data_IF_147187991492
#
_entry.id   IF_147187991492
#
_cell.length_a   1.000
_cell.length_b   1.000
_cell.length_c   1.000
_cell.angle_alpha   90.00
_cell.angle_beta   90.00
_cell.angle_gamma   90.00
#
_symmetry.space_group_name_H-M   'P 1'
#
loop_
_entity.id
_entity.type
_entity.pdbx_description
1 polymer ?
#
# COMPACT_ATOMS: atom_id res chain seq x y z
N UNK A 1 -6.02 48.91 -50.52
CA UNK A 1 -7.44 49.66 -50.68
C UNK A 1 -8.22 48.90 -51.74
N UNK A 2 -8.33 48.31 -53.07
CA UNK A 2 -9.22 47.60 -53.55
C UNK A 2 -9.92 46.37 -52.85
N UNK A 3 -8.66 45.35 -52.24
CA UNK A 3 -8.59 44.24 -52.15
C UNK A 3 -9.34 44.12 -50.38
N UNK A 4 -9.15 45.53 -49.60
CA UNK A 4 -9.98 45.56 -48.38
C UNK A 4 -11.63 45.72 -48.76
N UNK A 5 -11.74 46.53 -49.84
CA UNK A 5 -13.27 47.05 -50.22
C UNK A 5 -13.83 45.81 -50.19
N UNK A 6 -13.24 44.85 -51.22
CA UNK A 6 -13.78 43.30 -51.72
C UNK A 6 -13.86 42.70 -50.17
N UNK A 7 -13.47 42.17 -49.46
CA UNK A 7 -13.04 41.97 -47.93
C UNK A 7 -14.50 42.52 -47.00
N UNK A 8 -14.69 43.66 -47.12
CA UNK A 8 -15.48 44.56 -46.40
C UNK A 8 -17.12 44.14 -47.44
N UNK A 9 -17.05 43.99 -48.50
CA UNK A 9 -18.85 43.63 -48.85
C UNK A 9 -19.16 42.44 -49.06
N UNK A 10 -17.96 41.40 -49.27
CA UNK A 10 -18.20 39.75 -48.76
C UNK A 10 -18.54 40.08 -47.14
N UNK A 11 -18.39 40.50 -46.45
CA UNK A 11 -18.64 40.40 -44.54
C UNK A 11 -20.24 40.79 -44.73
N UNK A 12 -20.35 42.33 -45.28
CA UNK A 12 -21.90 43.18 -45.59
C UNK A 12 -22.76 42.21 -46.39
N UNK A 13 -22.38 41.48 -47.72
CA UNK A 13 -23.54 40.81 -48.36
C UNK A 13 -24.37 39.90 -47.13
N UNK A 14 -25.49 40.17 -47.09
CA UNK A 14 -26.36 39.22 -46.14
C UNK A 14 -26.10 37.80 -46.54
N UNK A 15 -25.92 36.90 -45.92
CA UNK A 15 -25.43 35.56 -46.49
C UNK A 15 -27.10 34.71 -46.30
N UNK A 16 -27.76 34.99 -47.52
CA UNK A 16 -28.89 34.21 -47.59
C UNK A 16 -29.00 32.46 -46.46
N UNK A 17 -29.19 33.08 -45.32
CA UNK A 17 -29.60 32.26 -44.56
C UNK A 17 -30.57 31.14 -44.75
N UNK A 18 -31.11 30.21 -45.58
CA UNK A 18 -31.94 29.29 -45.63
C UNK A 18 -32.72 29.16 -44.50
N UNK A 19 -34.12 29.63 -44.47
CA UNK A 19 -35.21 29.10 -43.42
C UNK A 19 -34.94 28.09 -42.92
N UNK A 20 -34.69 27.97 -41.44
CA UNK A 20 -34.94 26.46 -40.59
C UNK A 20 -35.92 25.70 -40.88
N UNK A 21 -35.86 24.40 -41.11
CA UNK A 21 -36.61 23.53 -41.50
C UNK A 21 -37.87 23.33 -40.29
N UNK A 22 -39.27 23.12 -40.62
CA UNK A 22 -40.01 23.23 -40.36
C UNK A 22 -39.53 22.20 -38.65
N UNK A 23 -40.03 22.26 -37.53
CA UNK A 23 -39.66 21.62 -36.33
C UNK A 23 -38.31 21.59 -35.91
N UNK A 24 -37.51 22.43 -36.61
CA UNK A 24 -36.13 22.26 -35.95
C UNK A 24 -35.40 22.65 -34.77
N UNK A 25 -36.23 23.58 -34.61
CA UNK A 25 -35.89 23.83 -32.62
C UNK A 25 -36.60 22.15 -31.92
N UNK A 26 -37.46 22.20 -32.09
CA UNK A 26 -37.67 20.93 -31.10
C UNK A 26 -37.04 19.56 -31.47
N UNK A 27 -36.34 19.21 -32.64
CA UNK A 27 -35.60 18.55 -32.72
C UNK A 27 -34.17 18.63 -31.98
N UNK A 28 -33.61 19.72 -32.11
CA UNK A 28 -32.17 20.30 -31.40
C UNK A 28 -32.81 20.35 -29.85
N UNK A 29 -33.88 20.55 -29.74
CA UNK A 29 -34.04 20.70 -27.73
C UNK A 29 -34.17 19.25 -27.28
N UNK A 30 -34.83 18.02 -28.26
CA UNK A 30 -34.93 16.86 -28.16
C UNK A 30 -33.53 16.29 -28.09
N UNK A 31 -32.38 16.66 -29.22
CA UNK A 31 -31.52 15.94 -28.97
C UNK A 31 -30.98 16.50 -27.91
N UNK A 32 -30.56 17.57 -27.59
CA UNK A 32 -30.04 18.38 -26.55
C UNK A 32 -30.57 17.36 -25.13
N UNK A 33 -31.67 17.40 -25.17
CA UNK A 33 -32.40 16.46 -23.42
C UNK A 33 -31.60 15.08 -23.49
N UNK A 34 -31.30 14.50 -24.61
CA UNK A 34 -30.92 12.91 -24.74
C UNK A 34 -29.57 13.30 -24.02
N UNK A 35 -29.18 14.30 -25.02
CA UNK A 35 -27.23 14.36 -24.38
C UNK A 35 -27.16 14.91 -23.02
N UNK A 36 -28.25 15.79 -22.50
CA UNK A 36 -27.89 16.23 -20.98
C UNK A 36 -28.11 15.12 -20.41
N UNK A 37 -29.11 14.08 -20.32
CA UNK A 37 -29.66 12.83 -19.39
C UNK A 37 -28.30 12.13 -20.11
N UNK A 38 -27.22 11.62 -20.57
CA UNK A 38 -26.07 11.03 -20.86
C UNK A 38 -24.98 11.71 -19.93
N UNK A 39 -25.20 13.14 -20.11
CA UNK A 39 -23.68 14.11 -19.56
C UNK A 39 -23.84 13.45 -17.71
N UNK A 40 -24.40 13.26 -17.10
CA UNK A 40 -24.34 12.85 -15.34
C UNK A 40 -23.38 11.30 -15.59
N UNK A 41 -23.49 10.34 -16.59
CA UNK A 41 -22.96 9.41 -16.68
C UNK A 41 -21.61 9.53 -17.23
N UNK A 42 -21.30 10.33 -17.61
CA UNK A 42 -20.18 10.62 -18.11
C UNK A 42 -19.04 10.86 -17.19
N UNK A 43 -19.92 11.96 -16.08
CA UNK A 43 -18.71 12.83 -14.91
C UNK A 43 -19.05 11.89 -13.70
N UNK A 44 -19.98 10.57 -13.55
CA UNK A 44 -19.83 9.87 -12.72
C UNK A 44 -18.22 8.57 -13.10
N UNK A 45 -18.42 8.14 -14.09
CA UNK A 45 -17.63 7.41 -15.05
C UNK A 45 -15.31 8.46 -14.69
N UNK A 46 -15.75 9.60 -14.81
CA UNK A 46 -14.25 10.27 -14.41
C UNK A 46 -14.14 10.20 -12.86
N UNK A 47 -15.44 10.39 -11.93
CA UNK A 47 -14.86 10.48 -10.97
C UNK A 47 -14.91 8.63 -10.11
N UNK A 48 -15.31 7.98 -10.69
CA UNK A 48 -14.61 6.26 -10.09
C UNK A 48 -13.77 6.48 -10.80
N UNK A 49 -13.22 6.97 -11.98
CA UNK A 49 -11.82 6.45 -12.33
C UNK A 49 -10.76 6.88 -11.48
N UNK A 50 -10.46 8.32 -10.72
CA UNK A 50 -10.04 8.96 -10.06
C UNK A 50 -10.35 8.02 -8.60
N UNK A 51 -11.20 7.86 -8.11
CA UNK A 51 -11.37 7.24 -7.24
C UNK A 51 -10.59 6.23 -6.91
N UNK A 52 -10.94 5.21 -8.24
CA UNK A 52 -10.06 3.74 -8.50
C UNK A 52 -9.14 3.91 -8.13
N UNK A 53 -8.45 5.10 -9.09
CA UNK A 53 -6.87 5.32 -8.93
C UNK A 53 -6.16 5.64 -7.32
N UNK A 54 -6.98 6.71 -6.50
CA UNK A 54 -6.78 7.05 -5.53
C UNK A 54 -7.08 5.83 -4.16
N UNK A 55 -8.27 5.16 -4.66
CA UNK A 55 -7.94 4.01 -3.38
C UNK A 55 -6.94 2.84 -3.46
N UNK A 56 -6.77 2.60 -4.95
CA UNK A 56 -5.07 1.61 -5.09
C UNK A 56 -4.24 2.04 -4.35
N UNK A 57 -4.10 3.72 -4.69
CA UNK A 57 -2.36 4.47 -3.99
C UNK A 57 -2.79 4.30 -2.34
N UNK A 58 -3.73 4.38 -1.45
CA UNK A 58 -4.05 4.56 -0.76
C UNK A 58 -4.00 3.09 0.09
N UNK A 59 -4.21 2.01 -0.69
CA UNK A 59 -4.32 0.24 -0.38
C UNK A 59 -2.77 0.09 -0.83
N UNK A 60 -1.62 0.98 -1.78
CA UNK A 60 -0.50 0.69 -1.52
C UNK A 60 0.31 1.36 -0.29
N UNK A 61 -0.04 2.62 -0.14
CA UNK A 61 0.23 3.24 1.08
C UNK A 61 0.11 2.40 2.31
N UNK A 62 -1.14 2.00 2.74
CA UNK A 62 -1.44 1.69 3.74
C UNK A 62 -0.39 0.35 4.19
N UNK A 63 -0.58 -0.42 3.17
CA UNK A 63 0.10 -1.76 2.65
C UNK A 63 1.66 -1.86 2.74
N UNK A 64 2.39 -0.80 2.17
CA UNK A 64 3.87 -0.83 2.49
C UNK A 64 3.84 -0.12 3.87
N UNK A 65 3.01 0.71 4.59
CA UNK A 65 3.05 1.45 5.52
C UNK A 65 2.92 0.08 6.72
N UNK A 66 1.88 -0.41 6.81
CA UNK A 66 2.09 -1.69 7.42
C UNK A 66 3.03 -2.73 7.30
N UNK A 67 3.67 -3.01 6.29
CA UNK A 67 4.62 -3.74 5.98
C UNK A 67 6.38 -2.75 6.88
N UNK A 68 6.26 -1.95 6.63
CA UNK A 68 7.50 -1.03 6.66
C UNK A 68 7.02 -0.92 8.78
N UNK A 69 5.88 -0.62 8.86
CA UNK A 69 6.25 -0.40 10.55
C UNK A 69 5.10 -1.74 11.17
N UNK A 70 5.58 -2.81 10.44
CA UNK A 70 5.07 -4.01 11.41
C UNK A 70 6.05 -4.02 12.38
N UNK A 71 5.64 -4.28 13.74
CA UNK A 71 6.64 -4.57 14.81
C UNK A 71 7.42 -6.18 14.49
N UNK A 72 8.48 -5.94 13.85
CA UNK A 72 8.84 -7.34 13.78
C UNK A 72 8.91 -8.03 14.72
N UNK A 73 7.99 -9.45 15.26
CA UNK A 73 8.22 -10.25 16.16
C UNK A 73 9.27 -10.15 16.67
N UNK A 74 9.38 -10.03 17.93
CA UNK A 74 10.42 -9.66 18.82
C UNK A 74 11.50 -11.25 18.33
N UNK A 75 12.09 -11.37 17.22
CA UNK A 75 13.23 -12.28 16.23
C UNK A 75 13.53 -12.77 18.18
N UNK A 76 12.96 -14.48 17.50
CA UNK A 76 13.45 -15.43 18.84
C UNK A 76 15.07 -15.32 18.38
N UNK A 77 15.35 -14.35 19.31
CA UNK A 77 17.15 -13.74 19.52
C UNK A 77 17.35 -15.41 19.91
N UNK A 78 18.20 -15.84 19.39
CA UNK A 78 19.52 -16.74 19.65
C UNK A 78 19.66 -16.86 21.57
N UNK A 79 19.55 -18.21 22.11
CA UNK A 79 19.40 -17.73 23.74
C UNK A 79 21.15 -16.62 23.79
N UNK A 80 22.56 -16.41 23.06
CA UNK A 80 23.19 -15.76 23.15
C UNK A 80 22.88 -14.42 23.05
N UNK A 81 22.08 -13.81 22.08
CA UNK A 81 21.59 -12.74 21.86
C UNK A 81 20.72 -12.37 23.09
N UNK A 82 19.85 -13.21 23.51
CA UNK A 82 19.15 -12.29 25.01
C UNK A 82 20.30 -12.40 25.85
N UNK A 83 21.05 -12.80 26.12
CA UNK A 83 22.13 -12.91 27.26
C UNK A 83 23.08 -11.54 26.74
N UNK A 84 23.41 -11.33 26.03
CA UNK A 84 24.44 -10.18 25.29
C UNK A 84 23.35 -8.90 25.26
N UNK A 85 22.03 -8.64 24.91
CA UNK A 85 21.56 -7.59 24.25
C UNK A 85 20.36 -7.17 25.91
N UNK A 86 19.73 -8.62 26.67
CA UNK A 86 19.24 -7.90 27.25
C UNK A 86 19.39 -8.03 29.10
N UNK A 87 21.36 -8.16 29.29
CA UNK A 87 21.57 -8.28 29.58
C UNK A 87 21.67 -9.18 31.41
N UNK A 88 20.74 -10.38 30.84
CA UNK A 88 20.23 -11.16 31.55
C UNK A 88 21.36 -12.27 32.13
N UNK A 89 21.29 -12.23 33.56
CA UNK A 89 22.85 -13.07 34.36
C UNK A 89 22.25 -14.49 34.05
N UNK A 90 23.72 -15.07 33.35
CA UNK A 90 24.12 -16.19 32.28
C UNK A 90 23.92 -17.47 34.03
N UNK A 91 24.67 -16.69 34.81
CA UNK A 91 24.58 -17.51 36.11
C UNK A 91 23.49 -17.98 36.95
N UNK A 92 22.33 -16.86 36.64
CA UNK A 92 20.96 -17.24 37.43
C UNK A 92 20.91 -18.95 38.09
N UNK A 93 20.81 -19.45 36.65
CA UNK A 93 20.37 -20.98 36.11
C UNK A 93 21.63 -21.95 37.30
N UNK A 94 23.08 -21.04 36.34
CA UNK A 94 23.60 -22.35 37.21
C UNK A 94 24.70 -21.46 38.90
N UNK A 95 24.29 -20.85 38.77
CA UNK A 95 24.45 -20.20 40.88
C UNK A 95 23.54 -21.33 41.56
N UNK A 96 22.03 -21.84 40.94
CA UNK A 96 21.61 -23.26 41.91
C UNK A 96 22.71 -24.03 41.75
N UNK A 97 23.34 -24.49 40.78
CA UNK A 97 24.96 -25.73 40.95
C UNK A 97 25.89 -25.32 41.57
N UNK A 98 26.23 -23.85 41.98
CA UNK A 98 27.33 -23.62 42.55
C UNK A 98 27.09 -23.60 44.47
N UNK A 99 25.70 -23.32 44.75
CA UNK A 99 25.49 -23.05 45.70
C UNK A 99 24.84 -24.31 46.60
N UNK A 100 25.19 -25.37 46.01
CA UNK A 100 24.49 -26.84 46.23
C UNK A 100 25.88 -26.95 47.77
N UNK A 101 25.00 -27.47 48.69
CA UNK A 101 26.03 -27.65 49.97
C UNK A 101 26.74 -29.08 50.07
N UNK A 102 26.24 -30.05 49.10
CA UNK A 102 26.97 -31.35 48.88
C UNK A 102 28.18 -31.06 47.09
N UNK A 103 29.21 -31.57 47.97
CA UNK A 103 30.29 -31.20 46.66
C UNK A 103 30.34 -32.64 45.60
N UNK A 104 29.47 -33.74 45.85
CA UNK A 104 28.81 -34.75 45.28
C UNK A 104 28.43 -34.29 43.91
N UNK A 105 26.99 -33.52 44.73
CA UNK A 105 25.99 -33.29 44.09
C UNK A 105 26.36 -32.33 43.15
N UNK A 106 27.09 -31.20 43.10
CA UNK A 106 27.77 -30.43 42.28
C UNK A 106 28.39 -30.99 41.29
N UNK A 107 29.54 -31.35 41.80
CA UNK A 107 30.39 -32.07 40.44
C UNK A 107 29.74 -32.86 39.38
N UNK A 108 28.81 -33.59 40.07
CA UNK A 108 27.89 -34.37 39.21
C UNK A 108 27.00 -33.48 38.05
N UNK A 109 26.65 -32.43 38.64
CA UNK A 109 25.93 -31.72 37.64
C UNK A 109 26.81 -30.72 37.12
N UNK A 110 27.67 -30.69 37.39
CA UNK A 110 29.18 -29.70 36.60
C UNK A 110 29.34 -30.48 35.45
N UNK A 111 29.14 -32.02 35.64
CA UNK A 111 29.86 -32.69 34.22
C UNK A 111 28.60 -32.62 33.59
N UNK A 112 27.48 -32.44 33.63
CA UNK A 112 26.40 -32.84 32.92
C UNK A 112 26.35 -31.72 31.67
N UNK A 113 26.65 -30.21 32.73
CA UNK A 113 26.39 -28.89 32.35
C UNK A 113 27.54 -28.83 31.53
N UNK A 114 28.81 -29.62 31.09
CA UNK A 114 29.88 -29.86 30.42
C UNK A 114 30.00 -30.37 29.31
N UNK A 115 28.83 -31.31 29.32
CA UNK A 115 28.82 -32.81 28.40
C UNK A 115 27.60 -32.05 27.69
N UNK A 116 27.70 -30.72 26.91
CA UNK A 116 26.76 -29.52 25.85
C UNK A 116 25.57 -30.71 25.02
N UNK A 117 24.31 -30.57 25.39
CA UNK A 117 23.24 -30.80 24.53
C UNK A 117 23.34 -31.58 23.25
N UNK A 118 23.26 -33.10 23.15
CA UNK A 118 23.58 -33.72 22.19
C UNK A 118 21.99 -33.56 21.02
N UNK A 119 21.11 -32.47 21.26
CA UNK A 119 19.68 -32.50 21.09
C UNK A 119 20.01 -31.29 19.64
N UNK A 120 21.02 -30.69 19.74
CA UNK A 120 21.65 -29.78 18.19
C UNK A 120 22.53 -30.75 17.24
N UNK A 121 22.81 -31.58 17.24
CA UNK A 121 22.93 -32.56 16.48
C UNK A 121 21.65 -33.47 15.27
N UNK A 122 20.40 -33.35 15.97
CA UNK A 122 19.43 -33.73 14.93
C UNK A 122 18.76 -32.73 14.11
N UNK A 123 18.94 -31.60 14.61
CA UNK A 123 18.21 -30.73 13.60
C UNK A 123 19.35 -30.05 11.93
N UNK A 124 19.35 -31.13 11.11
CA UNK A 124 20.06 -31.04 9.55
C UNK A 124 19.25 -31.87 9.24
N UNK A 125 18.40 -31.38 8.20
CA UNK A 125 17.52 -32.03 6.57
C UNK A 125 17.42 -30.98 5.59
N UNK A 126 17.73 -31.55 4.57
CA UNK A 126 18.03 -30.29 3.86
C UNK A 126 16.72 -29.65 3.07
#
# INVERSE_FOLDING_TARGET
KAEEYRTIVRLVRPRAVPEPLPYFKERFMAGLREKEKAAPALIWVKWAHRAVAFSLAAFLFFGAGILLFQPQEPRELSQTERFLLQDENPLGEAGNILNQKKAEDRNMMLIFASVGDPEVSRRYRP
#
